data_IF_468984220858
#
_entry.id   IF_468984220858
#
_cell.length_a   1.000
_cell.length_b   1.000
_cell.length_c   1.000
_cell.angle_alpha   90.00
_cell.angle_beta   90.00
_cell.angle_gamma   90.00
#
_symmetry.space_group_name_H-M   'P 1'
#
loop_
_entity.id
_entity.type
_entity.pdbx_description
1 polymer ?
#
# COMPACT_ATOMS: atom_id res chain seq x y z
N UNK A 1 -80.68 53.00 11.45
CA UNK A 1 -79.52 52.72 12.30
C UNK A 1 -79.16 51.05 12.42
N UNK A 2 -77.89 50.92 12.52
CA UNK A 2 -77.09 49.27 13.08
C UNK A 2 -77.10 48.91 11.58
N UNK A 3 -75.68 48.34 11.38
CA UNK A 3 -75.03 48.58 11.63
C UNK A 3 -73.84 47.70 10.85
N UNK A 4 -72.52 48.31 10.52
CA UNK A 4 -71.85 47.27 9.57
C UNK A 4 -70.68 46.28 10.27
N UNK A 5 -70.54 45.39 9.69
CA UNK A 5 -69.50 43.72 10.12
C UNK A 5 -69.25 43.24 8.60
N UNK A 6 -68.00 43.90 8.04
CA UNK A 6 -67.22 43.12 7.72
C UNK A 6 -66.30 42.07 8.23
N UNK A 7 -66.13 41.34 8.12
CA UNK A 7 -65.45 39.93 8.10
C UNK A 7 -63.92 40.07 7.73
N UNK A 8 -62.79 40.33 7.83
CA UNK A 8 -61.48 40.45 7.54
C UNK A 8 -61.07 39.12 7.93
N UNK A 9 -60.90 37.84 7.30
CA UNK A 9 -60.04 36.93 7.63
C UNK A 9 -58.60 36.56 7.37
N UNK A 10 -57.91 36.96 8.07
CA UNK A 10 -56.85 36.72 7.78
C UNK A 10 -56.40 35.18 8.45
N UNK A 11 -55.91 34.84 7.10
CA UNK A 11 -55.28 33.75 6.84
C UNK A 11 -53.32 33.24 7.17
N UNK A 12 -52.83 33.27 8.04
CA UNK A 12 -52.18 33.22 8.26
C UNK A 12 -51.48 31.75 7.20
N UNK A 13 -50.30 32.41 6.17
CA UNK A 13 -49.55 31.24 5.58
C UNK A 13 -48.53 30.82 6.73
N UNK A 14 -48.82 29.78 6.68
CA UNK A 14 -47.05 29.28 7.43
C UNK A 14 -45.97 29.05 6.73
N UNK A 15 -45.55 29.79 6.30
CA UNK A 15 -43.94 29.10 5.36
C UNK A 15 -43.09 27.87 6.15
N UNK A 16 -43.33 26.85 5.18
CA UNK A 16 -42.26 25.77 6.05
C UNK A 16 -41.11 26.07 5.32
N UNK A 17 -39.81 26.37 6.20
CA UNK A 17 -38.33 26.57 6.44
C UNK A 17 -38.00 25.01 5.91
N UNK A 18 -37.45 24.63 4.75
CA UNK A 18 -37.20 23.02 5.13
C UNK A 18 -35.67 23.90 4.87
N UNK A 19 -35.06 23.64 6.31
CA UNK A 19 -33.30 23.97 6.59
C UNK A 19 -32.68 21.96 5.95
N UNK A 20 -32.87 22.33 4.47
CA UNK A 20 -32.12 21.55 4.08
C UNK A 20 -30.55 21.47 5.13
N UNK A 21 -30.02 20.67 5.95
CA UNK A 21 -28.90 20.24 6.83
C UNK A 21 -27.80 20.21 5.23
N UNK A 22 -27.08 20.97 4.82
CA UNK A 22 -26.13 20.53 3.91
C UNK A 22 -25.14 20.06 4.86
N UNK A 23 -24.79 18.55 5.08
CA UNK A 23 -23.67 17.60 5.71
C UNK A 23 -22.79 18.29 4.86
N UNK A 24 -22.10 19.14 5.10
CA UNK A 24 -20.63 18.96 4.44
C UNK A 24 -19.72 17.71 4.39
N UNK A 25 -19.53 17.45 3.18
CA UNK A 25 -19.30 15.98 2.90
C UNK A 25 -17.48 16.62 3.75
N UNK A 26 -17.67 15.55 5.08
CA UNK A 26 -16.01 15.34 5.53
C UNK A 26 -15.42 15.13 4.25
N UNK A 27 -14.34 15.54 3.34
CA UNK A 27 -13.63 14.99 2.52
C UNK A 27 -12.47 14.51 3.18
N UNK A 28 -12.69 13.28 3.68
CA UNK A 28 -11.57 12.27 3.98
C UNK A 28 -10.19 12.89 3.65
N UNK A 29 -9.38 13.50 4.47
CA UNK A 29 -7.73 13.47 3.55
C UNK A 29 -7.71 11.86 2.85
N UNK A 30 -6.93 12.65 1.65
CA UNK A 30 -6.60 11.68 1.02
C UNK A 30 -5.25 10.81 1.19
N UNK A 31 -5.76 9.85 1.72
CA UNK A 31 -3.94 9.18 2.07
C UNK A 31 -2.57 9.03 1.31
N UNK A 32 -1.61 9.98 2.34
CA UNK A 32 -0.37 10.36 2.24
C UNK A 32 0.50 9.35 1.12
N UNK A 33 1.17 9.56 0.78
CA UNK A 33 2.26 8.28 0.07
C UNK A 33 3.23 9.01 1.56
N UNK A 34 4.17 7.49 2.10
CA UNK A 34 4.44 6.83 3.02
C UNK A 34 5.89 7.70 2.53
N UNK A 35 6.74 8.26 1.26
CA UNK A 35 7.40 8.67 1.05
C UNK A 35 7.54 10.21 1.53
N UNK A 36 5.98 10.81 1.43
CA UNK A 36 6.45 12.20 1.73
C UNK A 36 6.90 12.42 3.24
N UNK A 37 7.47 13.97 2.87
CA UNK A 37 7.76 14.19 4.33
C UNK A 37 7.02 14.54 5.79
N UNK A 38 7.34 13.86 6.79
CA UNK A 38 6.65 14.01 7.91
C UNK A 38 5.40 12.98 7.68
N UNK A 39 5.47 11.70 6.84
CA UNK A 39 4.44 10.93 7.01
C UNK A 39 4.14 10.30 7.95
N UNK A 40 2.93 9.75 8.15
CA UNK A 40 2.57 9.08 9.59
C UNK A 40 1.33 8.14 8.65
N UNK A 41 1.56 6.70 10.14
CA UNK A 41 0.65 6.04 9.48
C UNK A 41 -0.91 6.60 9.72
N UNK A 42 -1.93 6.29 8.97
CA UNK A 42 -1.86 5.21 7.83
C UNK A 42 -1.23 6.18 6.43
N UNK A 43 -0.39 5.47 5.35
CA UNK A 43 0.01 5.96 4.14
C UNK A 43 0.04 4.76 3.23
N UNK A 44 0.11 5.01 1.95
CA UNK A 44 0.33 4.35 1.06
C UNK A 44 1.78 4.10 0.37
N UNK A 45 2.11 3.21 -0.31
CA UNK A 45 2.93 3.33 -1.52
C UNK A 45 2.52 2.34 -2.49
N UNK A 46 3.61 1.47 -3.75
CA UNK A 46 2.80 1.24 -4.71
C UNK A 46 3.95 -0.04 -4.34
N UNK A 47 3.09 -1.18 -4.55
CA UNK A 47 3.94 -2.88 -4.40
C UNK A 47 3.76 -3.55 -5.87
N UNK A 48 4.47 -4.17 -6.09
CA UNK A 48 4.54 -5.52 -7.35
C UNK A 48 3.63 -6.85 -6.49
N UNK A 49 3.01 -7.42 -7.41
CA UNK A 49 2.02 -8.74 -6.89
C UNK A 49 1.72 -9.41 -8.63
N UNK A 50 2.88 -10.28 -8.62
CA UNK A 50 2.20 -11.13 -10.15
C UNK A 50 2.67 -10.30 -11.60
N UNK A 51 3.67 -9.61 -11.15
CA UNK A 51 3.98 -8.53 -12.55
C UNK A 51 3.24 -6.97 -12.42
N UNK A 52 2.38 -6.92 -11.67
CA UNK A 52 1.49 -5.81 -11.42
C UNK A 52 1.43 -4.71 -10.28
N UNK A 53 1.65 -3.77 -10.29
CA UNK A 53 1.69 -2.66 -9.51
C UNK A 53 0.11 -2.47 -8.78
N UNK A 54 -0.09 -2.86 -7.37
CA UNK A 54 -0.97 -2.17 -6.50
C UNK A 54 -0.51 -1.38 -5.56
N UNK A 55 -1.71 -0.48 -4.96
CA UNK A 55 -1.59 0.50 -4.25
C UNK A 55 -2.25 -0.55 -2.83
N UNK A 56 -0.61 -0.33 -1.94
CA UNK A 56 -0.53 -0.99 -0.59
C UNK A 56 -0.50 -0.04 0.47
N UNK A 57 -1.67 0.11 1.28
CA UNK A 57 -1.82 0.86 2.81
C UNK A 57 -1.64 0.70 3.89
N UNK A 58 -0.77 1.15 4.16
CA UNK A 58 0.23 0.34 5.53
C UNK A 58 -0.67 0.90 6.33
N UNK A 59 -1.19 0.54 7.63
CA UNK A 59 -2.13 0.90 8.69
C UNK A 59 -1.83 0.90 10.40
N UNK A 60 -0.20 -0.49 10.51
CA UNK A 60 0.06 -0.70 11.65
C UNK A 60 1.83 -1.46 11.42
N UNK A 61 2.49 -0.04 11.28
CA UNK A 61 4.45 -0.75 10.89
C UNK A 61 4.64 -0.97 12.47
N UNK A 62 3.83 -1.38 13.71
CA UNK A 62 4.38 -2.20 14.54
C UNK A 62 3.58 -2.66 15.42
N UNK A 63 2.99 -3.63 14.67
CA UNK A 63 1.67 -4.48 15.28
C UNK A 63 2.00 -5.07 16.51
N UNK A 64 1.55 -5.39 17.14
CA UNK A 64 1.53 -6.51 18.48
C UNK A 64 1.77 -7.90 18.12
N UNK A 65 2.17 -8.72 18.67
CA UNK A 65 2.64 -9.92 18.15
C UNK A 65 1.75 -10.77 17.92
N UNK A 66 1.31 -11.89 17.31
CA UNK A 66 0.16 -12.49 16.71
C UNK A 66 0.52 -13.83 16.18
N UNK A 67 -0.28 -14.75 15.89
CA UNK A 67 0.15 -16.18 15.04
C UNK A 67 -0.88 -16.14 13.90
N UNK A 68 -1.63 -15.22 13.83
CA UNK A 68 -1.89 -14.71 12.70
C UNK A 68 -1.22 -15.42 11.29
N UNK A 69 -1.65 -16.15 10.38
CA UNK A 69 -0.55 -16.09 9.08
C UNK A 69 0.07 -15.11 8.70
N UNK A 70 1.10 -14.90 8.59
CA UNK A 70 2.28 -13.85 7.30
C UNK A 70 2.69 -14.18 6.39
N UNK A 71 2.74 -12.79 5.67
CA UNK A 71 3.33 -13.03 4.42
C UNK A 71 4.19 -12.49 4.24
N UNK A 72 5.39 -12.79 2.97
CA UNK A 72 6.60 -12.11 3.05
C UNK A 72 6.25 -10.31 2.19
N UNK A 73 7.22 -9.73 2.70
CA UNK A 73 7.27 -8.27 2.09
C UNK A 73 8.55 -8.42 1.32
N UNK A 74 8.87 -8.27 0.11
CA UNK A 74 10.03 -8.00 -0.04
C UNK A 74 10.70 -6.79 -0.98
N UNK A 75 12.06 -6.33 0.38
CA UNK A 75 12.25 -4.94 -0.43
C UNK A 75 13.41 -5.03 -1.38
N UNK A 76 13.82 -4.71 -2.64
CA UNK A 76 14.64 -4.54 -3.21
C UNK A 76 15.13 -3.88 -4.40
N UNK A 77 15.88 -3.73 -5.00
CA UNK A 77 16.13 -2.23 -6.41
C UNK A 77 15.29 -2.27 -7.21
N UNK A 78 15.05 -1.12 -7.50
CA UNK A 78 14.30 -0.32 -8.20
C UNK A 78 14.03 -1.10 -9.59
N UNK A 79 12.75 -1.29 -10.00
CA UNK A 79 12.13 -2.76 -11.41
C UNK A 79 12.20 -1.58 -12.48
N UNK A 80 11.57 -0.45 -11.98
CA UNK A 80 11.14 0.55 -13.32
C UNK A 80 11.90 1.92 -12.79
N UNK A 81 11.72 2.85 -13.65
CA UNK A 81 12.13 3.84 -13.96
C UNK A 81 11.97 4.75 -12.40
N UNK A 82 10.98 4.81 -11.97
CA UNK A 82 10.44 5.83 -11.28
C UNK A 82 10.33 4.12 -9.66
N UNK A 83 11.08 4.13 -8.95
CA UNK A 83 10.86 3.71 -7.66
C UNK A 83 10.11 4.00 -6.94
N UNK A 84 9.23 2.93 -6.37
CA UNK A 84 8.06 2.99 -5.43
C UNK A 84 8.38 3.61 -3.83
N UNK A 85 9.64 3.64 -3.53
CA UNK A 85 9.96 4.05 -2.16
C UNK A 85 11.21 4.76 -2.63
N UNK A 86 11.82 5.61 -1.85
CA UNK A 86 12.97 6.55 -1.47
C UNK A 86 13.68 7.04 0.03
N UNK A 87 12.50 6.58 0.81
CA UNK A 87 13.45 6.52 1.95
C UNK A 87 13.42 5.37 3.00
N UNK A 88 14.69 5.09 3.52
CA UNK A 88 16.26 5.41 3.25
C UNK A 88 16.58 6.03 2.44
N UNK A 89 16.36 4.55 1.39
CA UNK A 89 16.65 4.76 -0.01
C UNK A 89 15.96 4.27 -1.34
N UNK A 90 16.31 4.36 -2.54
CA UNK A 90 15.48 4.19 -3.68
C UNK A 90 15.11 2.61 -3.77
N UNK A 91 13.84 2.02 -3.75
CA UNK A 91 13.72 0.84 -3.64
C UNK A 91 12.51 0.76 -4.23
N UNK A 92 12.23 -0.56 -4.63
CA UNK A 92 10.42 -1.19 -5.03
C UNK A 92 10.53 -2.32 -3.59
N UNK A 93 9.25 -2.82 -3.97
CA UNK A 93 8.48 -3.19 -3.02
C UNK A 93 7.61 -4.57 -3.95
N UNK A 94 8.11 -5.76 -3.57
CA UNK A 94 7.16 -7.09 -3.92
C UNK A 94 6.42 -7.90 -2.91
N UNK A 95 5.41 -8.45 -3.64
CA UNK A 95 4.79 -9.00 -2.44
C UNK A 95 4.21 -10.35 -3.12
N UNK A 96 3.90 -11.09 -2.51
CA UNK A 96 2.93 -12.72 -2.74
C UNK A 96 1.66 -12.57 -3.90
N UNK A 97 1.11 -13.25 -4.23
CA UNK A 97 -0.04 -13.12 -4.94
C UNK A 97 -0.94 -13.09 -4.03
N UNK A 98 -1.80 -11.85 -3.56
CA UNK A 98 -2.87 -11.55 -3.15
C UNK A 98 -4.25 -11.91 -3.72
N UNK A 99 -4.32 -13.75 -3.80
CA UNK A 99 -5.79 -13.65 -4.16
C UNK A 99 -6.76 -12.68 -4.08
N UNK A 100 -8.18 -12.15 -4.76
CA UNK A 100 -9.04 -11.52 -4.02
C UNK A 100 -9.96 -12.02 -3.50
N UNK A 101 -10.08 -13.49 -3.57
CA UNK A 101 -11.24 -14.09 -2.82
C UNK A 101 -10.91 -14.22 -1.10
N UNK A 102 -9.67 -13.78 0.02
CA UNK A 102 -9.87 -13.61 0.59
C UNK A 102 -10.28 -12.42 1.24
N UNK A 103 -11.98 -12.26 0.62
CA UNK A 103 -12.75 -11.56 1.42
C UNK A 103 -13.27 -12.46 2.27
N UNK A 104 -12.87 -12.21 3.58
CA UNK A 104 -13.24 -12.43 5.03
C UNK A 104 -14.79 -11.90 4.93
N UNK A 105 -15.83 -12.29 5.15
CA UNK A 105 -16.99 -12.52 4.76
C UNK A 105 -17.74 -10.26 5.81
N UNK A 106 -16.79 -10.28 5.90
CA UNK A 106 -16.56 -8.51 6.38
C UNK A 106 -16.11 -7.70 5.44
N UNK A 107 -16.91 -6.87 4.87
CA UNK A 107 -16.27 -5.69 3.87
C UNK A 107 -15.51 -4.79 4.52
N UNK A 108 -14.49 -5.05 5.75
CA UNK A 108 -13.90 -4.29 6.10
C UNK A 108 -12.73 -4.54 6.78
N UNK A 109 -12.91 -6.01 6.39
CA UNK A 109 -11.14 -6.56 7.58
C UNK A 109 -10.07 -7.08 6.34
N UNK A 110 -9.73 -6.56 5.21
CA UNK A 110 -8.49 -6.90 4.39
C UNK A 110 -7.13 -6.77 5.00
N UNK A 111 -6.88 -6.73 6.18
CA UNK A 111 -5.97 -6.38 7.20
C UNK A 111 -4.59 -7.83 6.94
N UNK A 112 -3.91 -7.48 6.16
CA UNK A 112 -2.96 -8.77 6.14
C UNK A 112 -1.75 -7.87 6.89
N UNK A 113 -0.98 -9.20 7.20
CA UNK A 113 0.25 -9.13 8.54
C UNK A 113 1.12 -9.58 7.35
N UNK A 114 2.16 -9.19 7.37
CA UNK A 114 3.84 -9.00 6.56
C UNK A 114 4.87 -8.91 7.34
N UNK A 115 5.87 -9.46 6.57
CA UNK A 115 7.30 -9.91 6.79
C UNK A 115 7.87 -9.31 6.61
N UNK A 116 8.98 -8.35 6.53
CA UNK A 116 10.21 -7.34 5.68
C UNK A 116 11.43 -8.36 5.36
N UNK A 117 11.50 -8.27 4.44
CA UNK A 117 12.83 -9.18 3.98
C UNK A 117 13.63 -8.17 2.35
N UNK A 118 14.87 -7.98 2.52
CA UNK A 118 15.68 -7.71 1.79
C UNK A 118 16.03 -8.44 0.84
N UNK A 119 15.97 -8.31 -0.63
CA UNK A 119 16.48 -9.36 -1.58
C UNK A 119 17.87 -8.82 -1.97
N UNK A 120 18.64 -9.59 -1.46
CA UNK A 120 20.47 -8.95 -1.90
C UNK A 120 20.67 -10.23 -2.99
N UNK A 121 21.64 -9.52 -3.70
CA UNK A 121 22.21 -10.67 -4.71
C UNK A 121 23.38 -11.57 -3.89
N UNK A 122 23.38 -12.70 -3.52
CA UNK A 122 24.38 -13.89 -2.74
C UNK A 122 25.77 -13.28 -3.79
N UNK A 123 27.10 -13.60 -2.63
CA UNK A 123 28.10 -13.38 -3.62
C UNK A 123 28.08 -14.49 -4.47
N UNK A 124 27.89 -15.66 -4.83
CA UNK A 124 27.62 -16.58 -5.76
C UNK A 124 26.68 -15.83 -7.07
N UNK A 125 25.88 -15.17 -7.04
CA UNK A 125 24.99 -15.05 -7.61
C UNK A 125 25.55 -13.55 -8.51
N UNK A 126 26.36 -13.27 -8.17
CA UNK A 126 27.39 -11.91 -8.03
C UNK A 126 28.78 -13.12 -9.11
N UNK A 127 29.23 -13.92 -8.72
CA UNK A 127 29.97 -14.19 -9.78
C UNK A 127 29.78 -14.89 -10.45
N UNK A 128 28.76 -15.48 -10.35
CA UNK A 128 28.10 -16.11 -12.05
C UNK A 128 27.55 -15.41 -12.77
N UNK A 129 27.25 -14.33 -12.53
CA UNK A 129 26.29 -13.69 -13.10
C UNK A 129 24.81 -13.62 -13.61
N UNK A 130 24.43 -14.46 -12.66
CA UNK A 130 23.37 -15.19 -11.88
C UNK A 130 22.23 -14.27 -11.12
N UNK A 131 22.86 -13.03 -10.53
CA UNK A 131 22.21 -11.86 -10.06
C UNK A 131 23.08 -10.47 -10.17
N UNK A 132 22.19 -9.84 -11.19
CA UNK A 132 22.95 -8.13 -11.69
C UNK A 132 22.32 -7.90 -9.90
N UNK A 133 23.45 -6.32 -9.30
CA UNK A 133 22.88 -6.41 -8.11
C UNK A 133 22.39 -4.18 -8.55
N UNK A 134 22.06 -3.84 -7.72
CA UNK A 134 22.18 -2.18 -7.54
C UNK A 134 23.00 -1.71 -6.17
N UNK A 135 24.28 -1.74 -6.15
CA UNK A 135 25.12 -1.30 -5.02
C UNK A 135 24.29 -0.35 -4.66
N UNK A 136 23.60 -0.27 -3.38
CA UNK A 136 22.86 0.53 -2.77
C UNK A 136 23.40 1.36 -1.00
N UNK A 137 24.21 2.57 -1.43
CA UNK A 137 24.78 2.96 -0.24
C UNK A 137 23.94 3.81 0.88
N UNK A 138 23.60 3.28 2.07
CA UNK A 138 22.68 2.90 3.02
C UNK A 138 23.15 3.74 4.82
N UNK A 139 22.81 4.94 4.61
CA UNK A 139 23.41 5.95 5.99
C UNK A 139 23.46 4.76 7.57
N UNK A 140 25.03 4.45 7.58
CA UNK A 140 24.95 3.19 9.07
C UNK A 140 25.28 1.55 8.68
N UNK A 141 24.55 1.60 7.51
CA UNK A 141 24.68 0.33 6.97
C UNK A 141 25.87 -0.60 5.98
N UNK A 142 26.03 1.01 5.38
CA UNK A 142 27.34 0.81 4.32
C UNK A 142 26.47 0.80 2.82
N UNK A 143 27.25 0.08 1.78
CA UNK A 143 27.09 -0.85 0.50
C UNK A 143 26.37 -1.46 0.41
N UNK A 144 25.22 -1.91 -0.07
CA UNK A 144 24.11 -3.22 0.29
C UNK A 144 24.14 -3.77 -2.03
N UNK A 145 24.32 -4.92 -1.69
CA UNK A 145 24.13 -5.31 -2.94
C UNK A 145 22.37 -5.84 -3.51
N UNK A 146 21.26 -4.49 -3.46
CA UNK A 146 20.24 -4.95 -3.76
C UNK A 146 19.64 -6.17 -4.81
N UNK A 147 19.05 -7.08 -5.29
CA UNK A 147 18.40 -7.14 -6.41
C UNK A 147 17.91 -6.35 -7.38
N UNK A 148 18.82 -6.71 -8.70
CA UNK A 148 17.58 -6.05 -9.55
C UNK A 148 17.02 -6.69 -10.60
N UNK A 149 17.97 -7.36 -11.26
CA UNK A 149 17.77 -9.23 -11.96
C UNK A 149 18.43 -10.16 -11.26
N UNK A 150 17.79 -11.53 -11.67
CA UNK A 150 18.46 -12.86 -11.71
C UNK A 150 17.64 -13.26 -12.42
N UNK A 151 18.98 -14.32 -13.22
CA UNK A 151 18.91 -14.64 -14.78
C UNK A 151 18.23 -13.83 -15.31
N UNK A 152 18.67 -12.79 -15.82
CA UNK A 152 17.97 -11.74 -16.72
C UNK A 152 16.36 -11.51 -16.85
N UNK A 153 15.37 -11.68 -15.86
CA UNK A 153 14.19 -11.73 -15.10
C UNK A 153 14.31 -10.92 -14.17
N UNK A 154 13.71 -9.70 -14.11
CA UNK A 154 12.82 -8.15 -13.41
C UNK A 154 12.32 -9.26 -12.19
N UNK A 155 11.87 -8.47 -10.98
CA UNK A 155 11.26 -9.22 -9.53
C UNK A 155 10.53 -8.37 -9.44
N UNK A 156 9.62 -9.10 -10.06
CA UNK A 156 7.90 -8.25 -9.95
C UNK A 156 6.71 -9.27 -9.30
N UNK A 157 7.48 -10.31 -9.03
CA UNK A 157 6.27 -11.36 -8.30
C UNK A 157 7.11 -12.05 -6.95
N UNK A 158 6.44 -12.82 -6.53
CA UNK A 158 7.15 -13.66 -5.47
C UNK A 158 8.20 -14.80 -6.21
N UNK A 159 7.72 -15.53 -6.88
CA UNK A 159 8.11 -16.86 -7.17
C UNK A 159 10.18 -16.30 -7.98
N UNK A 160 10.38 -15.11 -9.12
CA UNK A 160 11.49 -14.88 -9.19
C UNK A 160 12.65 -14.18 -8.03
N UNK A 161 11.96 -14.65 -7.05
CA UNK A 161 12.32 -14.10 -5.45
C UNK A 161 13.14 -15.50 -4.99
N UNK A 162 11.66 -16.70 -4.38
CA UNK A 162 11.80 -17.50 -3.55
C UNK A 162 12.50 -18.67 -4.16
N UNK A 163 12.62 -18.77 -5.52
CA UNK A 163 13.21 -19.59 -5.96
C UNK A 163 14.90 -19.57 -6.53
N UNK A 164 15.08 -18.24 -6.84
CA UNK A 164 16.63 -18.24 -6.76
C UNK A 164 17.27 -18.10 -5.36
N UNK A 165 16.81 -17.48 -4.09
CA UNK A 165 17.32 -17.86 -3.47
C UNK A 165 17.34 -18.80 -2.81
N UNK A 166 16.66 -19.95 -2.74
CA UNK A 166 16.63 -21.46 -2.58
C UNK A 166 17.47 -22.10 -3.42
N UNK A 167 18.29 -21.57 -4.32
CA UNK A 167 19.06 -21.79 -5.58
C UNK A 167 20.22 -21.40 -5.09
N UNK A 168 20.49 -20.20 -4.11
CA UNK A 168 21.57 -19.85 -3.19
C UNK A 168 22.13 -18.27 -4.05
N UNK A 169 21.32 -17.97 -5.38
CA UNK A 169 21.46 -17.12 -6.38
C UNK A 169 21.10 -15.00 -5.54
N UNK A 170 20.37 -15.44 -5.04
CA UNK A 170 19.47 -14.38 -3.51
C UNK A 170 20.02 -14.72 -2.44
N UNK A 171 20.15 -14.19 -1.41
CA UNK A 171 19.65 -13.70 0.32
C UNK A 171 19.09 -12.86 0.29
N UNK A 172 17.41 -13.66 1.32
CA UNK A 172 16.79 -12.83 2.13
C UNK A 172 17.19 -12.81 2.83
N UNK A 173 17.51 -11.27 3.54
CA UNK A 173 18.27 -10.36 4.73
C UNK A 173 17.03 -10.08 5.30
N UNK A 174 16.85 -10.86 6.81
CA UNK A 174 15.66 -10.40 7.56
C UNK A 174 15.61 -9.24 8.29
N UNK A 175 14.84 -8.78 7.81
CA UNK A 175 14.94 -7.31 8.68
C UNK A 175 14.58 -7.24 10.21
N UNK A 176 13.56 -8.03 10.03
CA UNK A 176 13.04 -8.10 12.15
C UNK A 176 11.38 -7.40 11.62
N UNK A 177 11.41 -7.14 11.34
CA UNK A 177 10.15 -5.93 10.38
C UNK A 177 8.64 -6.39 10.75
N UNK A 178 7.70 -6.31 11.07
CA UNK A 178 6.35 -6.59 11.04
C UNK A 178 5.17 -5.52 10.71
N UNK A 179 4.61 -5.65 9.72
CA UNK A 179 3.35 -4.42 9.91
C UNK A 179 1.97 -5.17 9.54
N UNK A 180 1.08 -4.46 9.48
CA UNK A 180 -0.26 -4.77 8.91
C UNK A 180 -0.81 -3.92 7.68
N UNK A 181 -0.71 -4.23 6.56
CA UNK A 181 -1.32 -3.22 5.74
C UNK A 181 -2.86 -3.98 5.12
N UNK A 182 -3.16 -3.44 4.13
CA UNK A 182 -4.45 -3.39 2.66
C UNK A 182 -4.09 -3.40 1.69
N UNK A 183 -4.49 -4.32 0.92
CA UNK A 183 -4.26 -3.76 -0.87
C UNK A 183 -5.77 -3.52 -1.12
N UNK A 184 -5.99 -2.33 -1.89
CA UNK A 184 -7.01 -2.18 -2.68
C UNK A 184 -6.67 -2.88 -4.04
N UNK A 185 -7.62 -3.76 -4.46
CA UNK A 185 -7.88 -4.60 -5.78
C UNK A 185 -7.71 -3.31 -6.62
N UNK A 186 -7.33 -3.52 -8.25
CA UNK A 186 -7.78 -2.71 -8.96
C UNK A 186 -9.08 -2.66 -9.08
N UNK A 187 -9.40 -1.18 -9.11
CA UNK A 187 -10.67 -0.50 -9.52
C UNK A 187 -10.45 -0.10 -10.96
N UNK A 188 -10.67 -1.55 -12.13
CA UNK A 188 -10.83 -0.93 -13.29
C UNK A 188 -11.37 0.66 -13.45
N UNK A 189 -10.95 1.08 -13.63
CA UNK A 189 -11.14 2.78 -14.31
C UNK A 189 -12.84 2.19 -14.16
N UNK A 190 -13.07 3.54 -13.59
CA UNK A 190 -14.55 3.13 -13.74
C UNK A 190 -14.70 4.63 -15.01
N UNK A 191 -14.89 3.94 -16.02
CA UNK A 191 -14.79 4.77 -17.27
C UNK A 191 -16.40 5.51 -17.00
N UNK A 192 -15.96 6.87 -16.71
CA UNK A 192 -17.07 7.48 -17.11
C UNK A 192 -16.79 9.09 -16.85
#
# INVERSE_FOLDING_TARGET
MNSILVRIGTTTVAALTIVFAAASPVQAAALGNCNASGATTPCFEKVWSDGVQLKMTFVDLNPSPSSAPIHSFYVLAPQTRVPQGSVPFLHDHVIGDVSPQNHGDDPGNNLVRYHGYFVLCSAQGISTGGCVPTMTSIPGLGTVPFATTVNGHKLTSADPIESPANARLLTLFDTGGEFIATIKPRQEDESR
#
